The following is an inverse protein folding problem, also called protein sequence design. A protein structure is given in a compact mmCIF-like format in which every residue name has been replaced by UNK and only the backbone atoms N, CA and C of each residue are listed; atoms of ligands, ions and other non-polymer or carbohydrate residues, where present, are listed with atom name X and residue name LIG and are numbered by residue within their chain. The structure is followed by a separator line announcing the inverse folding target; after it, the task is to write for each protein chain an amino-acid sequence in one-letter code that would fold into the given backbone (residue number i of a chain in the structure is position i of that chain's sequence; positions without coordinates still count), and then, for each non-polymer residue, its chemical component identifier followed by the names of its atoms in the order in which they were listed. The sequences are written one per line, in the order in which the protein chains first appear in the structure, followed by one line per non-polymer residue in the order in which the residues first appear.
data_IF_185749950807
#
_entry.id   IF_185749950807
#
_cell.length_a   1.000
_cell.length_b   1.000
_cell.length_c   1.000
_cell.angle_alpha   90.00
_cell.angle_beta   90.00
_cell.angle_gamma   90.00
#
_symmetry.space_group_name_H-M   'P 1'
#
loop_
_entity.id
_entity.type
_entity.pdbx_description
1 polymer ?
#
# COMPACT_ATOMS: atom_id res chain seq x y z
N UNK A 1 -0.32 -20.42 -12.41
CA UNK A 1 -0.61 -20.41 -10.94
C UNK A 1 -1.45 -18.93 -10.45
N UNK A 2 -2.40 -18.84 -9.73
CA UNK A 2 -3.43 -18.06 -9.69
C UNK A 2 -2.38 -17.05 -8.37
N UNK A 3 -3.57 -15.95 -8.87
CA UNK A 3 -3.07 -14.84 -8.17
C UNK A 3 -4.58 -13.78 -7.36
N UNK A 4 -4.61 -13.79 -6.21
CA UNK A 4 -5.63 -12.98 -5.37
C UNK A 4 -4.99 -11.69 -5.60
N UNK A 5 -6.21 -10.62 -6.42
CA UNK A 5 -6.08 -9.18 -6.45
C UNK A 5 -6.87 -8.83 -5.52
N UNK A 6 -6.49 -7.20 -4.56
CA UNK A 6 -7.64 -6.81 -4.05
C UNK A 6 -7.70 -5.20 -4.07
N UNK A 7 -9.04 -4.55 -4.22
CA UNK A 7 -9.23 -2.94 -4.48
C UNK A 7 -9.92 -3.30 -3.18
N UNK A 8 -9.79 -2.21 -2.27
CA UNK A 8 -10.89 -1.25 -1.48
C UNK A 8 -10.41 0.04 -1.00
N UNK A 9 -12.10 0.26 -0.57
CA UNK A 9 -11.57 1.80 -0.04
C UNK A 9 -12.14 1.57 1.17
N UNK A 10 -12.97 3.06 1.91
CA UNK A 10 -13.25 3.09 3.24
C UNK A 10 -14.77 2.18 3.29
N UNK A 11 -15.32 2.28 2.19
CA UNK A 11 -16.57 1.40 1.84
C UNK A 11 -16.71 0.20 1.02
N UNK A 12 -16.13 -0.23 0.27
CA UNK A 12 -16.08 -0.97 -0.29
C UNK A 12 -14.85 -2.02 -0.77
N UNK A 13 -14.99 -3.44 -0.56
CA UNK A 13 -14.09 -4.08 -1.19
C UNK A 13 -14.36 -5.24 -1.84
N UNK A 14 -13.67 -5.50 -2.96
CA UNK A 14 -13.15 -5.99 -4.20
C UNK A 14 -12.06 -7.24 -3.92
N UNK A 15 -12.08 -8.46 -4.25
CA UNK A 15 -11.65 -9.80 -4.59
C UNK A 15 -11.58 -10.48 -6.02
N UNK A 16 -10.46 -10.22 -6.42
CA UNK A 16 -10.66 -10.94 -7.89
C UNK A 16 -9.77 -11.98 -8.55
N UNK A 17 -9.77 -12.91 -8.55
CA UNK A 17 -8.90 -13.52 -9.30
C UNK A 17 -7.90 -13.54 -10.73
N UNK A 18 -7.27 -14.05 -10.66
CA UNK A 18 -6.21 -13.70 -12.08
C UNK A 18 -4.97 -14.62 -12.08
N UNK A 19 -4.23 -15.27 -13.62
CA UNK A 19 -3.68 -15.97 -13.52
C UNK A 19 -2.06 -14.77 -13.36
N UNK A 20 -2.52 -14.19 -13.68
CA UNK A 20 -1.15 -12.46 -13.80
C UNK A 20 -1.65 -11.96 -12.91
N UNK A 21 -0.67 -11.34 -12.04
CA UNK A 21 0.11 -10.06 -10.74
C UNK A 21 -0.12 -8.82 -11.96
N UNK A 22 0.73 -8.50 -12.85
CA UNK A 22 0.86 -7.25 -13.46
C UNK A 22 -0.70 -6.39 -14.24
N UNK A 23 -0.12 -5.73 -14.79
CA UNK A 23 -0.78 -4.63 -15.84
C UNK A 23 -2.61 -5.57 -16.64
N UNK A 24 -2.18 -6.79 -17.11
CA UNK A 24 -3.02 -7.58 -17.63
C UNK A 24 -4.24 -7.68 -16.81
N UNK A 25 -3.90 -8.06 -15.32
CA UNK A 25 -4.63 -8.52 -14.28
C UNK A 25 -5.36 -7.13 -14.12
N UNK A 26 -5.15 -6.77 -13.56
CA UNK A 26 -5.59 -5.68 -13.11
C UNK A 26 -6.22 -4.35 -14.27
N UNK A 27 -6.32 -4.45 -15.20
CA UNK A 27 -7.03 -4.12 -16.82
C UNK A 27 -8.27 -5.51 -16.84
N UNK A 28 -7.63 -6.74 -16.49
CA UNK A 28 -9.13 -7.58 -17.12
C UNK A 28 -9.92 -7.65 -15.84
N UNK A 29 -9.66 -7.02 -14.24
CA UNK A 29 -10.34 -7.02 -13.38
C UNK A 29 -11.31 -5.94 -13.23
N UNK A 30 -10.77 -4.74 -14.39
CA UNK A 30 -12.08 -3.75 -14.70
C UNK A 30 -11.79 -2.43 -13.32
N UNK A 31 -11.66 -2.76 -12.56
CA UNK A 31 -11.62 -1.96 -11.42
C UNK A 31 -11.11 -0.45 -11.37
N UNK A 32 -9.44 -0.24 -12.09
CA UNK A 32 -8.45 1.18 -11.63
C UNK A 32 -8.37 1.39 -12.87
N UNK A 33 -8.57 0.91 -14.20
CA UNK A 33 -8.58 1.36 -15.69
C UNK A 33 -9.33 2.79 -15.53
N UNK A 34 -9.01 3.87 -16.06
CA UNK A 34 -9.77 4.79 -15.60
C UNK A 34 -9.78 5.71 -14.22
N UNK A 35 -9.24 5.24 -13.26
CA UNK A 35 -10.01 5.99 -11.95
C UNK A 35 -8.74 7.03 -11.92
N UNK A 36 -9.32 8.57 -11.53
CA UNK A 36 -7.93 9.45 -11.34
C UNK A 36 -8.06 10.09 -9.77
N UNK A 37 -8.88 8.80 -8.77
CA UNK A 37 -8.33 9.16 -7.47
C UNK A 37 -6.95 8.86 -7.22
N UNK A 38 -6.92 8.35 -5.61
CA UNK A 38 -5.06 8.26 -5.19
C UNK A 38 -5.28 6.67 -4.89
N UNK A 39 -4.68 5.84 -5.67
CA UNK A 39 -3.91 5.03 -5.46
C UNK A 39 -2.90 4.01 -4.27
N UNK A 40 -3.47 3.69 -3.10
CA UNK A 40 -2.22 3.70 -1.97
C UNK A 40 -1.99 2.20 -2.58
N UNK A 41 -0.62 2.10 -2.46
CA UNK A 41 -0.41 0.63 -2.43
C UNK A 41 1.18 0.28 -2.05
N UNK A 42 1.88 -0.92 -2.28
CA UNK A 42 3.22 -1.26 -1.92
C UNK A 42 4.38 -1.12 -2.49
N UNK A 43 4.22 -0.09 -3.73
CA UNK A 43 4.89 0.37 -4.66
C UNK A 43 5.72 -0.93 -6.19
N UNK A 44 4.96 -1.93 -6.10
CA UNK A 44 5.04 -2.67 -6.85
C UNK A 44 5.10 -1.73 -8.47
N UNK A 45 5.87 -1.59 -9.09
CA UNK A 45 6.03 -0.76 -10.51
C UNK A 45 4.90 -1.10 -11.49
N UNK A 46 4.63 -2.13 -11.06
CA UNK A 46 2.66 -2.53 -12.35
C UNK A 46 1.76 -1.54 -11.69
N UNK A 47 2.15 -0.99 -11.09
CA UNK A 47 0.73 0.28 -11.03
C UNK A 47 0.95 1.73 -11.46
N UNK A 48 2.74 1.85 -12.16
CA UNK A 48 3.05 3.15 -12.69
C UNK A 48 2.46 2.99 -13.98
N UNK A 49 2.04 2.31 -14.44
CA UNK A 49 1.09 3.11 -15.92
C UNK A 49 -0.21 3.78 -15.61
N UNK A 50 -0.93 3.64 -14.44
CA UNK A 50 -2.14 4.11 -13.94
C UNK A 50 -1.74 5.46 -13.97
N UNK A 51 -1.45 6.45 -15.22
CA UNK A 51 -1.16 7.54 -15.08
C UNK A 51 -2.07 8.78 -15.21
N UNK A 52 -3.37 8.52 -15.25
CA UNK A 52 -4.62 9.12 -14.85
C UNK A 52 -4.63 9.31 -13.63
N UNK A 53 -4.42 8.40 -12.47
CA UNK A 53 -4.21 8.47 -11.06
C UNK A 53 -2.97 9.01 -10.28
N UNK A 54 -3.73 9.12 -9.05
CA UNK A 54 -2.28 9.63 -8.23
C UNK A 54 -2.18 8.53 -7.46
N UNK A 55 -0.42 8.77 -7.24
CA UNK A 55 0.03 7.48 -6.34
C UNK A 55 0.30 8.01 -4.87
N UNK A 56 0.21 6.56 -3.81
CA UNK A 56 0.57 6.60 -2.88
C UNK A 56 1.48 5.31 -2.62
N UNK A 57 2.51 5.67 -1.37
CA UNK A 57 3.02 4.45 -1.34
C UNK A 57 3.11 4.36 -0.17
N UNK A 58 2.90 2.79 0.60
CA UNK A 58 2.23 2.48 1.92
C UNK A 58 3.58 2.62 2.44
N UNK A 59 3.55 3.30 3.50
CA UNK A 59 4.61 3.83 4.64
C UNK A 59 4.83 2.54 5.38
N UNK A 60 3.96 1.82 5.80
CA UNK A 60 4.39 0.77 6.43
C UNK A 60 5.49 -0.53 5.85
N UNK A 61 5.39 -0.79 4.15
CA UNK A 61 6.39 -1.33 4.07
C UNK A 61 7.51 -0.67 3.89
N UNK A 62 7.21 0.70 3.66
CA UNK A 62 9.06 1.18 3.68
C UNK A 62 9.25 1.09 5.19
N UNK A 63 8.83 1.32 6.11
CA UNK A 63 9.45 1.10 7.82
C UNK A 63 9.95 -0.20 7.71
N UNK A 64 9.06 -1.30 6.67
CA UNK A 64 9.61 -2.55 7.27
C UNK A 64 11.08 -2.73 6.77
N UNK A 65 11.26 -1.96 5.26
CA UNK A 65 12.51 -2.53 4.74
C UNK A 65 13.58 -1.46 5.87
N UNK A 66 13.16 -0.25 6.15
CA UNK A 66 13.83 0.93 6.72
C UNK A 66 14.50 0.13 8.25
N UNK A 67 13.49 -1.03 8.56
CA UNK A 67 14.06 -1.87 9.79
C UNK A 67 14.81 -3.17 10.02
N UNK A 68 14.85 -3.36 8.51
CA UNK A 68 16.06 -4.75 7.96
C UNK A 68 17.37 -3.76 7.69
N UNK A 69 17.28 -2.66 7.08
CA UNK A 69 18.30 -1.75 7.00
C UNK A 69 19.13 -1.19 8.35
N UNK A 70 18.26 -0.92 9.23
CA UNK A 70 18.68 -1.38 10.47
C UNK A 70 19.74 -2.25 11.24
N UNK A 71 19.87 -3.38 10.75
CA UNK A 71 20.60 -4.45 10.98
C UNK A 71 22.23 -4.11 11.28
N UNK A 72 22.25 -3.26 10.18
CA UNK A 72 23.76 -3.11 9.60
C UNK A 72 24.49 -1.61 10.33
N UNK A 73 25.78 -1.60 10.62
CA UNK A 73 25.39 -0.31 11.18
C UNK A 73 25.68 0.68 9.94
N UNK A 74 26.25 0.78 8.98
CA UNK A 74 26.93 1.42 7.90
C UNK A 74 25.01 2.15 7.27
N UNK A 75 24.21 1.08 7.77
CA UNK A 75 22.94 2.00 7.30
C UNK A 75 22.02 2.25 8.30
N UNK A 76 22.25 2.00 9.75
CA UNK A 76 21.63 2.01 10.41
C UNK A 76 20.88 3.61 10.98
N UNK A 77 22.20 4.87 10.61
CA UNK A 77 21.76 6.41 11.15
C UNK A 77 20.79 6.75 10.51
N UNK A 78 20.68 6.19 9.22
CA UNK A 78 19.91 6.77 8.11
C UNK A 78 18.62 6.22 8.18
N UNK A 79 18.79 4.85 8.27
CA UNK A 79 17.25 4.31 8.17
C UNK A 79 16.59 4.82 9.52
N UNK A 80 16.84 4.97 11.16
CA UNK A 80 16.58 5.41 11.68
C UNK A 80 16.28 6.95 11.67
N UNK A 81 16.80 7.60 11.33
CA UNK A 81 16.25 8.93 10.94
C UNK A 81 15.23 9.42 9.71
N UNK A 82 15.07 8.41 8.73
CA UNK A 82 13.88 8.48 8.23
C UNK A 82 12.72 7.70 8.62
N UNK A 83 13.01 6.45 9.49
CA UNK A 83 11.76 5.96 10.31
C UNK A 83 11.18 6.95 11.21
N UNK A 84 11.91 7.74 11.81
CA UNK A 84 11.47 8.53 12.71
C UNK A 84 10.89 10.14 12.05
N UNK A 85 11.06 10.36 10.62
CA UNK A 85 10.49 11.08 9.65
C UNK A 85 9.05 10.66 9.48
N UNK A 86 8.86 9.73 9.23
CA UNK A 86 7.83 9.06 8.43
C UNK A 86 6.69 8.84 9.78
N UNK A 87 7.45 8.19 11.04
CA UNK A 87 6.50 8.12 12.31
C UNK A 87 5.84 10.12 12.17
N UNK A 88 6.93 10.88 12.75
CA UNK A 88 5.96 11.89 12.66
C UNK A 88 5.70 12.63 11.78
N UNK A 89 4.95 12.40 10.70
CA UNK A 89 4.39 12.43 9.40
C UNK A 89 3.11 11.48 9.75
N UNK A 90 3.20 10.95 10.38
CA UNK A 90 1.71 9.88 10.51
C UNK A 90 1.65 10.47 11.69
N UNK A 91 1.97 11.10 12.89
CA UNK A 91 1.54 12.00 13.96
C UNK A 91 0.74 12.85 13.35
N UNK A 92 1.12 14.17 12.38
CA UNK A 92 0.83 15.17 11.77
C UNK A 92 -0.28 14.60 11.15
N UNK A 93 -0.42 13.72 10.29
CA UNK A 93 -1.63 13.39 9.44
C UNK A 93 -2.60 13.21 10.50
N UNK A 94 -2.10 12.43 11.10
CA UNK A 94 -3.97 12.00 11.94
C UNK A 94 -3.91 13.51 12.95
N UNK A 95 -3.33 14.04 13.31
CA UNK A 95 -3.39 15.20 14.07
C UNK A 95 -4.23 16.34 13.34
N UNK A 96 -3.69 16.26 12.38
CA UNK A 96 -5.07 17.44 10.83
C UNK A 96 -6.10 16.47 10.74
N UNK A 97 -6.02 15.54 10.23
CA UNK A 97 -7.89 14.65 10.23
C UNK A 97 -8.36 14.61 11.56
N UNK A 98 -7.81 14.32 12.54
CA UNK A 98 -8.20 14.50 13.53
C UNK A 98 -8.94 16.09 13.92
N UNK A 99 -8.61 16.83 13.37
CA UNK A 99 -9.09 18.82 13.44
C UNK A 99 -9.71 18.68 12.68
N UNK A 100 -10.40 17.88 11.44
CA UNK A 100 -11.47 18.13 10.35
C UNK A 100 -10.77 18.88 9.12
N UNK A 101 -8.93 19.33 9.38
CA UNK A 101 -8.82 19.56 7.89
C UNK A 101 -8.17 18.89 6.52
N UNK A 102 -8.13 18.85 5.96
CA UNK A 102 -8.29 18.74 4.42
C UNK A 102 -6.66 17.88 3.98
N UNK A 103 -5.32 19.22 4.86
CA UNK A 103 -4.06 18.88 4.63
C UNK A 103 -3.46 19.06 6.19
N UNK A 104 -2.47 18.76 6.06
CA UNK A 104 -1.45 18.99 7.54
C UNK A 104 -0.71 20.48 6.95
N UNK A 105 -0.52 21.26 7.75
CA UNK A 105 0.09 22.45 7.62
C UNK A 105 1.09 22.54 7.04
N UNK A 106 0.78 23.72 6.15
CA UNK A 106 2.32 23.79 5.21
C UNK A 106 3.65 23.82 6.28
N UNK A 107 4.00 24.33 7.35
CA UNK A 107 5.24 24.55 8.37
C UNK A 107 5.39 23.59 8.22
N UNK A 108 4.48 22.65 8.79
CA UNK A 108 4.95 21.62 9.59
C UNK A 108 5.07 20.11 8.12
N UNK A 109 4.56 20.07 6.96
CA UNK A 109 5.21 19.89 5.78
C UNK A 109 6.57 20.14 5.36
N UNK A 110 6.75 21.51 5.53
CA UNK A 110 7.86 21.79 5.18
C UNK A 110 8.89 21.60 5.92
N UNK A 111 8.51 21.40 7.67
CA UNK A 111 9.97 20.67 8.08
C UNK A 111 10.11 19.67 8.34
N UNK A 112 8.85 18.59 7.85
CA UNK A 112 9.14 17.24 7.80
C UNK A 112 10.23 16.97 6.37
N UNK A 113 9.90 17.74 4.93
CA UNK A 113 10.80 17.71 4.14
C UNK A 113 11.79 17.65 4.32
N UNK A 114 11.95 18.77 4.87
CA UNK A 114 13.87 19.36 5.31
C UNK A 114 14.38 17.77 6.02
N UNK A 115 13.05 17.42 6.61
CA UNK A 115 14.35 15.95 7.75
C UNK A 115 14.16 14.83 7.15
N UNK A 116 13.47 14.50 6.05
CA UNK A 116 13.51 13.72 5.28
C UNK A 116 14.14 13.77 3.98
N UNK A 117 14.99 14.65 3.17
CA UNK A 117 15.65 15.27 2.78
C UNK A 117 16.89 15.09 3.35
N UNK A 118 17.11 15.37 4.07
CA UNK A 118 18.50 15.81 5.20
C UNK A 118 18.85 13.83 5.48
N UNK A 119 17.62 12.86 6.09
CA UNK A 119 18.22 11.17 6.03
C UNK A 119 18.02 10.67 4.50
N UNK A 120 17.50 11.16 3.86
CA UNK A 120 18.29 10.47 2.36
C UNK A 120 19.55 11.05 1.72
N UNK A 121 19.93 12.49 2.36
CA UNK A 121 21.50 13.10 2.22
C UNK A 121 22.31 12.09 2.98
N UNK A 122 22.11 11.61 4.38
CA UNK A 122 22.60 11.16 5.19
C UNK A 122 22.46 9.21 4.31
N UNK A 123 22.01 8.66 3.90
CA UNK A 123 22.12 7.27 3.21
C UNK A 123 22.89 7.47 2.26
N UNK A 124 23.34 8.35 1.28
CA UNK A 124 24.40 8.97 0.56
C UNK A 124 25.33 8.97 0.93
N UNK A 125 25.89 9.37 1.96
CA UNK A 125 27.00 10.19 2.18
C UNK A 125 27.55 8.32 3.02
N UNK A 126 26.79 7.54 3.79
CA UNK A 126 26.92 6.76 4.41
C UNK A 126 27.08 5.34 3.50
N UNK A 127 26.34 5.21 2.34
CA UNK A 127 26.75 3.88 1.08
C UNK A 127 28.05 4.05 0.38
N UNK A 128 28.70 3.16 0.13
CA UNK A 128 29.80 3.18 -1.14
C UNK A 128 29.38 4.16 -1.90
N UNK A 129 30.12 4.95 -2.56
CA UNK A 129 29.93 5.94 -3.63
C UNK A 129 30.45 5.32 -4.73
N UNK A 130 29.46 5.60 -6.00
CA UNK A 130 29.82 5.49 -7.13
C UNK A 130 28.79 4.78 -7.91
N UNK A 131 28.94 4.27 -9.26
CA UNK A 131 27.32 3.95 -9.60
C UNK A 131 26.81 2.25 -9.10
N UNK A 132 26.01 2.23 -8.60
CA UNK A 132 25.78 0.47 -8.31
C UNK A 132 25.90 -0.09 -9.75
N UNK A 133 26.67 -1.26 -8.93
CA UNK A 133 27.04 -2.07 -10.15
C UNK A 133 25.84 -2.76 -10.95
N UNK A 134 25.79 -2.63 -12.24
CA UNK A 134 24.96 -3.76 -13.02
C UNK A 134 24.86 -4.97 -12.69
N UNK A 135 25.78 -5.86 -12.54
CA UNK A 135 25.81 -7.25 -12.19
C UNK A 135 25.84 -7.12 -10.10
N UNK A 136 25.11 -8.00 -9.81
CA UNK A 136 24.86 -8.85 -8.56
C UNK A 136 26.10 -8.71 -8.12
N UNK A 137 26.66 -8.74 -6.85
CA UNK A 137 28.09 -9.21 -6.24
C UNK A 137 29.22 -8.75 -6.97
N UNK A 138 28.95 -7.91 -7.97
CA UNK A 138 30.46 -7.44 -8.51
C UNK A 138 30.74 -6.34 -7.91
N UNK A 139 32.04 -5.63 -7.53
CA UNK A 139 32.44 -3.64 -7.05
C UNK A 139 32.50 -3.70 -5.71
N UNK A 140 32.51 -4.59 -4.81
CA UNK A 140 32.71 -4.59 -3.49
C UNK A 140 31.49 -4.23 -2.33
N UNK A 141 30.34 -3.69 -3.20
CA UNK A 141 29.02 -3.80 -2.68
C UNK A 141 28.84 -4.92 -1.80
N UNK A 142 27.79 -4.88 -0.61
CA UNK A 142 27.54 -5.74 0.39
C UNK A 142 26.28 -5.62 -0.37
N UNK A 143 25.54 -7.40 0.03
CA UNK A 143 23.65 -6.96 -0.38
C UNK A 143 23.36 -6.16 0.40
N UNK A 144 23.16 -5.96 1.58
CA UNK A 144 22.57 -5.05 2.63
C UNK A 144 22.82 -3.15 1.77
N UNK A 145 24.26 -2.96 1.55
CA UNK A 145 24.27 -1.48 0.82
C UNK A 145 23.53 -1.79 -0.59
N UNK A 146 23.53 -2.79 -0.85
CA UNK A 146 22.75 -2.41 -2.24
C UNK A 146 21.25 -2.47 -2.13
N UNK A 147 20.54 -2.85 -1.32
CA UNK A 147 19.18 -2.86 -1.34
C UNK A 147 19.09 -1.28 -0.03
N UNK A 148 20.15 -0.77 0.77
CA UNK A 148 19.34 0.08 1.11
C UNK A 148 19.52 1.36 0.50
N UNK A 149 21.23 1.32 -0.61
CA UNK A 149 20.67 2.63 -1.84
C UNK A 149 19.93 2.29 -2.73
N UNK A 150 19.18 0.97 -3.36
CA UNK A 150 17.67 1.23 -3.86
C UNK A 150 16.75 1.65 -3.00
N UNK A 151 16.92 1.77 -1.98
CA UNK A 151 15.34 2.20 -0.75
C UNK A 151 15.75 3.82 -0.92
N UNK A 152 17.24 4.06 -0.96
CA UNK A 152 17.50 5.64 -0.91
C UNK A 152 17.12 6.17 -2.25
N UNK A 153 17.61 5.82 -3.17
CA UNK A 153 16.66 6.14 -4.05
C UNK A 153 15.50 6.06 -4.39
N UNK A 154 14.60 5.25 -4.00
CA UNK A 154 13.21 5.25 -3.91
C UNK A 154 12.39 6.34 -3.26
N UNK A 155 12.98 6.45 -1.89
CA UNK A 155 12.77 7.27 -1.26
C UNK A 155 13.04 8.80 -1.92
N UNK A 156 14.18 9.24 -2.80
CA UNK A 156 14.46 10.17 -3.51
C UNK A 156 13.40 10.32 -4.49
N UNK A 157 13.23 9.72 -5.30
CA UNK A 157 12.59 9.75 -6.67
C UNK A 157 11.14 9.55 -6.43
N UNK A 158 10.71 8.72 -5.35
CA UNK A 158 9.45 8.69 -5.05
C UNK A 158 8.75 9.62 -3.75
N UNK A 159 9.48 10.69 -3.24
CA UNK A 159 9.07 11.45 -2.29
C UNK A 159 7.71 12.51 -2.34
N UNK A 160 7.43 12.73 -3.72
CA UNK A 160 5.83 12.99 -3.85
C UNK A 160 4.56 12.06 -3.64
N UNK A 161 4.94 10.90 -3.71
CA UNK A 161 4.39 9.91 -3.78
C UNK A 161 4.42 9.23 -2.44
N UNK A 162 5.42 9.44 -1.70
CA UNK A 162 5.52 8.69 -0.45
C UNK A 162 5.02 9.39 0.93
N UNK A 163 5.02 10.96 0.62
CA UNK A 163 4.30 12.09 1.53
C UNK A 163 3.38 12.55 1.01
N UNK A 164 2.52 11.77 0.03
CA UNK A 164 1.10 12.29 -0.39
C UNK A 164 0.23 12.38 0.50
N UNK A 165 0.14 11.92 1.69
CA UNK A 165 -0.88 11.98 2.63
C UNK A 165 -1.14 12.59 2.87
N UNK A 166 0.47 13.71 3.47
CA UNK A 166 0.39 15.20 4.28
C UNK A 166 -0.57 15.79 3.47
N UNK A 167 -0.88 15.78 2.40
CA UNK A 167 -1.41 16.55 1.09
C UNK A 167 -2.98 16.47 1.32
N UNK A 168 -3.75 15.19 1.31
CA UNK A 168 -5.10 15.15 1.54
C UNK A 168 -5.28 13.65 2.34
N UNK A 169 -5.50 14.23 3.92
CA UNK A 169 -6.03 13.55 4.25
C UNK A 169 -7.41 12.33 4.48
N UNK A 170 -8.12 12.16 3.88
CA UNK A 170 -8.60 11.16 2.99
C UNK A 170 -8.01 9.99 2.76
N UNK A 171 -6.24 10.33 2.18
CA UNK A 171 -5.34 9.17 2.21
C UNK A 171 -4.76 8.58 3.15
N UNK A 172 -4.60 7.27 3.03
CA UNK A 172 -4.12 7.05 4.21
C UNK A 172 -2.76 6.31 4.43
N UNK A 173 -1.92 6.61 5.63
CA UNK A 173 -0.82 6.26 5.47
C UNK A 173 0.01 5.15 5.65
N UNK A 174 -1.12 4.15 5.24
CA UNK A 174 -0.72 2.53 5.16
C UNK A 174 -2.23 2.30 3.92
N UNK A 175 -1.62 1.30 3.46
CA UNK A 175 -1.93 0.55 2.32
C UNK A 175 -3.64 -0.99 3.47
N UNK A 176 -3.57 -0.57 4.45
CA UNK A 176 -3.88 -1.26 4.89
C UNK A 176 -5.75 -2.01 4.82
N UNK A 177 -6.04 -1.41 4.23
CA UNK A 177 -7.59 -1.36 3.70
C UNK A 177 -7.76 -2.29 2.68
N UNK A 178 -6.26 -2.69 2.35
CA UNK A 178 -6.42 -3.97 0.97
C UNK A 178 -5.93 -5.15 1.69
N UNK A 179 -4.96 -5.16 2.73
CA UNK A 179 -4.18 -5.68 3.13
C UNK A 179 -5.26 -6.48 3.96
N UNK A 180 -6.40 -6.15 5.21
CA UNK A 180 -7.03 -6.74 5.77
C UNK A 180 -7.89 -7.58 5.24
N UNK A 181 -8.60 -7.33 4.09
CA UNK A 181 -9.24 -8.23 2.85
C UNK A 181 -8.46 -9.58 2.40
N UNK A 182 -7.32 -9.59 2.03
CA UNK A 182 -6.57 -10.94 2.14
C UNK A 182 -6.24 -11.99 3.33
N UNK A 183 -6.24 -11.22 4.61
CA UNK A 183 -5.76 -12.04 5.22
C UNK A 183 -7.21 -13.47 5.79
N UNK A 184 -8.41 -13.74 5.35
CA UNK A 184 -9.07 -14.72 5.53
C UNK A 184 -8.32 -15.79 4.19
N UNK A 185 -8.12 -15.40 3.09
CA UNK A 185 -7.58 -16.10 1.58
C UNK A 185 -6.48 -16.64 2.60
N UNK A 186 -5.46 -16.32 3.42
CA UNK A 186 -4.21 -16.47 3.76
C UNK A 186 -4.15 -17.18 4.68
N UNK A 187 -5.58 -17.30 5.66
CA UNK A 187 -5.97 -18.63 6.69
C UNK A 187 -6.48 -19.43 6.29
N UNK A 188 -7.24 -19.23 5.37
CA UNK A 188 -7.46 -20.88 4.45
C UNK A 188 -6.32 -21.36 3.92
N UNK A 189 -5.30 -20.67 3.17
CA UNK A 189 -3.97 -21.55 2.68
C UNK A 189 -3.55 -22.11 3.77
N UNK A 190 -3.53 -21.40 4.65
CA UNK A 190 -2.20 -22.16 6.39
C UNK A 190 -3.30 -23.19 6.83
N UNK A 191 -4.61 -23.25 7.08
CA UNK A 191 -5.44 -24.29 7.26
C UNK A 191 -5.92 -25.18 6.87
N UNK A 192 -6.60 -24.61 5.78
CA UNK A 192 -7.34 -26.23 4.59
C UNK A 192 -6.34 -26.46 3.58
N UNK A 193 -5.27 -25.06 3.27
CA UNK A 193 -4.51 -26.03 1.89
C UNK A 193 -4.87 -24.95 1.29
N UNK A 194 -4.46 -25.07 -0.10
CA UNK A 194 -5.20 -23.96 -1.56
C UNK A 194 -6.32 -24.98 -2.09
N UNK A 195 -7.05 -23.72 -2.91
CA UNK A 195 -8.02 -24.23 -3.46
C UNK A 195 -7.44 -25.53 -4.54
N UNK A 196 -8.20 -26.42 -4.67
CA UNK A 196 -8.09 -27.02 -5.91
C UNK A 196 -9.19 -27.07 -7.18
N UNK A 197 -9.09 -26.03 -7.51
CA UNK A 197 -10.29 -25.43 -8.26
C UNK A 197 -10.61 -24.21 -8.47
N UNK A 198 -9.97 -23.15 -10.01
CA UNK A 198 -10.31 -22.25 -10.01
C UNK A 198 -11.60 -21.30 -9.53
N UNK A 199 -12.80 -22.14 -9.76
CA UNK A 199 -14.22 -21.99 -10.02
C UNK A 199 -13.99 -21.69 -8.02
N UNK A 200 -13.41 -21.97 -7.20
CA UNK A 200 -13.83 -22.48 -5.86
C UNK A 200 -12.99 -21.32 -5.25
N UNK A 201 -11.61 -21.09 -5.90
CA UNK A 201 -11.25 -19.77 -5.21
C UNK A 201 -11.92 -18.71 -6.20
N UNK A 202 -12.53 -18.93 -7.57
CA UNK A 202 -13.32 -17.05 -7.56
C UNK A 202 -14.49 -17.07 -6.77
N UNK A 203 -15.38 -17.97 -6.36
CA UNK A 203 -16.60 -18.03 -5.42
C UNK A 203 -16.06 -17.34 -4.16
N UNK A 204 -14.61 -18.02 -3.75
CA UNK A 204 -14.58 -17.45 -2.39
C UNK A 204 -14.38 -15.68 -1.95
N UNK A 205 -13.68 -15.50 -3.35
CA UNK A 205 -13.51 -14.37 -3.71
C UNK A 205 -14.28 -13.17 -3.19
N UNK A 206 -15.67 -13.41 -4.59
CA UNK A 206 -17.16 -13.29 -4.60
C UNK A 206 -17.53 -13.03 -3.26
N UNK A 207 -17.70 -13.94 -2.42
CA UNK A 207 -18.60 -14.30 -0.87
C UNK A 207 -17.51 -13.05 0.04
N UNK A 208 -16.59 -13.28 -0.05
CA UNK A 208 -15.75 -12.45 0.95
C UNK A 208 -15.81 -10.81 0.39
N UNK A 209 -15.62 -10.46 -1.04
CA UNK A 209 -16.04 -9.15 -1.33
C UNK A 209 -17.12 -8.26 -0.41
N UNK A 210 -18.06 -9.51 -0.57
CA UNK A 210 -19.82 -9.25 -0.27
C UNK A 210 -19.77 -8.85 0.62
N UNK A 211 -19.03 -9.77 1.45
CA UNK A 211 -19.36 -10.02 3.04
C UNK A 211 -18.91 -8.71 4.05
N UNK A 212 -16.96 -8.71 3.18
CA UNK A 212 -16.88 -7.20 3.65
C UNK A 212 -16.89 -6.00 3.23
N UNK A 213 -17.50 -5.81 2.31
CA UNK A 213 -18.31 -4.89 1.85
C UNK A 213 -19.21 -4.67 2.63
N UNK A 214 -20.36 -5.55 3.20
CA UNK A 214 -21.45 -5.85 4.01
C UNK A 214 -20.57 -4.61 5.82
N UNK A 215 -19.76 -5.55 6.11
CA UNK A 215 -19.55 -5.24 6.90
C UNK A 215 -18.26 -3.86 7.16
N UNK A 216 -18.35 -2.90 6.09
CA UNK A 216 -18.13 -1.70 6.46
C UNK A 216 -18.94 -0.86 5.97
N UNK A 217 -20.58 -1.22 5.83
CA UNK A 217 -21.58 -0.40 6.13
C UNK A 217 -21.88 -0.94 7.54
N UNK A 218 -21.59 -1.84 8.46
CA UNK A 218 -22.05 -2.03 9.58
C UNK A 218 -23.74 -3.30 9.36
N UNK A 219 -23.13 -3.84 8.85
CA UNK A 219 -24.31 -4.96 8.38
C UNK A 219 -24.18 -5.90 9.14
N UNK A 220 -25.43 -6.42 9.76
CA UNK A 220 -25.18 -7.85 10.35
C UNK A 220 -24.78 -9.15 8.91
N UNK A 221 -23.74 -9.93 8.83
CA UNK A 221 -23.64 -10.55 7.80
C UNK A 221 -24.42 -11.85 7.90
N UNK A 222 -25.20 -11.98 8.88
CA UNK A 222 -26.19 -13.33 8.81
C UNK A 222 -27.39 -12.61 8.05
N UNK A 223 -27.71 -11.71 8.71
CA UNK A 223 -28.96 -11.02 8.01
C UNK A 223 -28.44 -10.84 6.51
N UNK A 224 -27.48 -10.17 5.92
CA UNK A 224 -27.26 -10.09 4.57
C UNK A 224 -27.23 -11.18 3.89
N UNK A 225 -26.51 -12.22 4.21
CA UNK A 225 -26.79 -14.01 3.50
C UNK A 225 -28.28 -14.25 3.66
N UNK A 226 -29.20 -14.30 4.75
CA UNK A 226 -30.21 -14.77 4.71
C UNK A 226 -30.94 -13.73 3.18
N UNK A 227 -30.65 -12.57 3.41
CA UNK A 227 -31.58 -11.58 2.06
C UNK A 227 -30.92 -12.08 1.02
N UNK A 228 -29.75 -11.98 0.81
CA UNK A 228 -29.43 -12.42 -0.44
C UNK A 228 -29.91 -13.91 -1.03
N UNK A 229 -30.97 -15.17 -0.18
CA UNK A 229 -30.96 -16.04 -0.66
C UNK A 229 -32.80 -15.98 -0.43
N UNK A 230 -33.37 -14.98 0.11
CA UNK A 230 -34.72 -14.71 0.55
C UNK A 230 -35.19 -13.26 -0.43
N UNK A 231 -34.82 -12.53 -0.46
CA UNK A 231 -35.25 -11.18 -1.49
C UNK A 231 -34.08 -10.65 -2.70
N UNK A 232 -32.97 -11.41 -2.29
CA UNK A 232 -32.07 -10.68 -3.32
C UNK A 232 -30.85 -10.30 -2.74
N UNK A 233 -29.67 -10.03 -3.70
CA UNK A 233 -28.40 -9.36 -2.88
C UNK A 233 -28.84 -7.94 -2.13
N UNK A 234 -28.19 -7.45 -1.15
CA UNK A 234 -28.08 -6.11 -0.52
C UNK A 234 -27.29 -5.54 -1.54
N UNK A 235 -27.10 -4.54 -1.93
CA UNK A 235 -26.32 -3.51 -2.85
C UNK A 235 -26.10 -2.45 -1.89
N UNK A 236 -24.34 -1.96 -1.12
CA UNK A 236 -23.96 -0.49 -0.81
C UNK A 236 -24.69 0.24 -1.59
N UNK A 237 -25.08 1.54 -0.72
CA UNK A 237 -25.68 2.44 -1.33
C UNK A 237 -24.45 3.30 -2.22
N UNK A 238 -25.07 3.78 -3.49
CA UNK A 238 -24.12 4.65 -4.29
C UNK A 238 -23.43 5.88 -3.19
N UNK A 239 -21.94 6.14 -3.47
CA UNK A 239 -20.86 6.63 -3.06
C UNK A 239 -21.54 8.50 -3.19
N UNK A 240 -21.80 8.78 -1.60
CA UNK A 240 -22.64 10.05 -1.72
C UNK A 240 -21.25 11.13 -2.69
N UNK A 241 -21.36 11.80 -3.16
CA UNK A 241 -20.71 12.99 -4.17
C UNK A 241 -19.73 13.41 -3.41
N UNK A 242 -18.36 13.35 -3.44
CA UNK A 242 -17.78 14.16 -2.50
C UNK A 242 -17.95 16.12 -2.76
#
# INVERSE_FOLDING_TARGET
SWWLHVVASETLTFLGLHQNRGRVAIDALGVLPGYTGIVVHDGLTTYDYLHGALHQQCCSHLIRHLNEAMDHDDTRLWSRLMTGVLLDAAAAHRRAADQGRAKVPATTVARLRRRYRHAVAVAFRLLPDGPLPRRRNTGGWQPHQRKSWNLAVRFRDSEPDILRFLEDTRSSFTNNDAERPLRPAKLHDKISGTFRSPTHAQAFATIRSYIQTAAKHDKNILSILTQLFTTGAWLPPDPTPA
#
